data_IF_842504535270
#
_entry.id   IF_842504535270
#
_cell.length_a   1.000
_cell.length_b   1.000
_cell.length_c   1.000
_cell.angle_alpha   90.00
_cell.angle_beta   90.00
_cell.angle_gamma   90.00
#
_symmetry.space_group_name_H-M   'P 1'
#
loop_
_entity.id
_entity.type
_entity.pdbx_description
1 polymer ?
#
# COMPACT_ATOMS: atom_id res chain seq x y z
N UNK A 1 -22.05 -7.28 -48.75
CA UNK A 1 -21.45 -5.64 -48.98
C UNK A 1 -20.97 -5.83 -47.67
N UNK A 2 -19.70 -5.74 -47.10
CA UNK A 2 -18.83 -5.47 -45.51
C UNK A 2 -18.60 -3.89 -45.84
N UNK A 3 -19.09 -2.94 -44.87
CA UNK A 3 -18.57 -1.67 -44.50
C UNK A 3 -16.98 -1.47 -44.01
N UNK A 4 -16.44 -0.52 -44.70
CA UNK A 4 -14.94 -0.66 -43.70
C UNK A 4 -15.14 0.62 -42.82
N UNK A 5 -15.05 -0.26 -41.48
CA UNK A 5 -15.15 0.30 -40.66
C UNK A 5 -14.37 1.10 -40.39
N UNK A 6 -14.14 2.68 -39.81
CA UNK A 6 -12.70 3.67 -39.42
C UNK A 6 -12.85 3.88 -38.00
N UNK A 7 -12.07 2.98 -37.09
CA UNK A 7 -11.82 3.13 -35.71
C UNK A 7 -11.11 4.67 -35.56
N UNK A 8 -11.52 5.21 -34.56
CA UNK A 8 -11.03 6.43 -34.27
C UNK A 8 -9.86 6.79 -33.44
N UNK A 9 -8.97 7.11 -33.63
CA UNK A 9 -7.58 7.49 -32.66
C UNK A 9 -7.91 7.53 -31.05
N UNK A 10 -8.97 8.34 -30.97
CA UNK A 10 -9.68 8.68 -29.59
C UNK A 10 -10.24 7.43 -29.28
N UNK A 11 -10.89 6.68 -29.85
CA UNK A 11 -11.73 5.61 -29.43
C UNK A 11 -10.41 4.84 -28.72
N UNK A 12 -9.31 4.42 -29.51
CA UNK A 12 -8.48 3.37 -29.06
C UNK A 12 -7.68 3.94 -27.85
N UNK A 13 -7.32 5.36 -27.84
CA UNK A 13 -6.76 6.15 -26.74
C UNK A 13 -7.73 5.65 -25.32
N UNK A 14 -9.17 6.09 -25.43
CA UNK A 14 -9.74 5.14 -24.05
C UNK A 14 -10.27 4.04 -23.46
N UNK A 15 -10.03 3.12 -24.64
CA UNK A 15 -10.27 1.30 -24.09
C UNK A 15 -8.70 1.09 -23.64
N UNK A 16 -7.33 2.10 -24.05
CA UNK A 16 -6.06 1.70 -23.24
C UNK A 16 -5.83 2.57 -21.99
N UNK A 17 -6.88 3.53 -21.55
CA UNK A 17 -6.92 4.10 -20.33
C UNK A 17 -7.55 3.17 -19.44
N UNK A 18 -8.58 2.57 -19.96
CA UNK A 18 -9.67 1.69 -19.43
C UNK A 18 -8.48 0.52 -17.98
N UNK A 19 -7.52 -0.07 -18.59
CA UNK A 19 -6.74 -1.01 -18.00
C UNK A 19 -5.89 -0.20 -16.87
N UNK A 20 -5.68 1.16 -16.85
CA UNK A 20 -4.82 1.88 -15.91
C UNK A 20 -5.65 1.86 -14.33
N UNK A 21 -5.89 0.45 -13.53
CA UNK A 21 -5.72 0.63 -12.22
C UNK A 21 -5.75 1.57 -11.57
N UNK A 22 -6.67 2.34 -10.55
CA UNK A 22 -6.25 2.86 -9.53
C UNK A 22 -5.41 1.97 -8.57
N UNK A 23 -4.05 2.41 -8.88
CA UNK A 23 -3.18 1.74 -7.54
C UNK A 23 -3.13 2.78 -6.38
N UNK A 24 -3.71 2.19 -5.36
CA UNK A 24 -3.80 2.58 -4.23
C UNK A 24 -3.17 1.46 -3.09
N UNK A 25 -2.63 2.34 -2.03
CA UNK A 25 -1.31 1.41 -1.65
C UNK A 25 -2.41 0.78 -0.28
N UNK A 26 -1.61 -0.39 -0.33
CA UNK A 26 -2.37 -1.22 0.68
C UNK A 26 -2.60 -1.32 1.96
N UNK A 27 -3.06 -1.44 3.21
CA UNK A 27 -3.39 -0.16 4.64
C UNK A 27 -2.94 -2.04 5.16
N UNK A 28 -2.10 -1.56 5.94
CA UNK A 28 -1.30 -1.92 7.14
C UNK A 28 -1.16 -1.87 8.28
N UNK A 29 -2.16 -2.49 9.10
CA UNK A 29 -1.42 -2.20 10.85
C UNK A 29 -0.61 -3.23 11.34
N UNK A 30 0.64 -2.80 11.58
CA UNK A 30 1.78 -2.86 12.20
C UNK A 30 2.23 -3.01 13.28
N UNK A 31 1.36 -4.06 14.49
CA UNK A 31 1.53 -4.56 16.15
C UNK A 31 2.95 -4.81 16.05
N UNK A 32 3.07 -3.73 16.99
CA UNK A 32 4.61 -4.21 17.81
C UNK A 32 4.73 -4.67 19.10
N UNK A 33 5.64 -5.85 19.24
CA UNK A 33 5.01 -7.04 19.96
C UNK A 33 5.17 -6.36 21.82
N UNK A 34 5.66 -5.10 21.92
CA UNK A 34 6.21 -4.55 23.23
C UNK A 34 6.62 -3.35 23.22
N UNK A 35 5.85 -2.45 24.09
CA UNK A 35 5.89 -0.86 23.75
C UNK A 35 7.68 -0.53 22.71
N UNK A 36 7.78 0.98 23.00
CA UNK A 36 8.60 1.40 21.54
C UNK A 36 9.79 0.74 21.97
N UNK A 37 10.91 0.54 21.44
CA UNK A 37 12.29 0.24 21.89
C UNK A 37 13.25 0.76 20.71
N UNK A 38 14.59 1.21 20.93
CA UNK A 38 15.69 1.17 20.14
C UNK A 38 15.81 0.43 18.83
N UNK A 39 15.42 -0.70 18.72
CA UNK A 39 15.48 -1.94 17.67
C UNK A 39 13.97 -1.40 17.18
N UNK A 40 13.26 -1.19 17.59
CA UNK A 40 12.12 -0.71 16.51
C UNK A 40 12.06 0.59 16.25
N UNK A 41 13.40 1.48 15.70
CA UNK A 41 13.21 2.39 14.72
C UNK A 41 13.21 2.51 13.64
N UNK A 42 13.97 1.40 13.34
CA UNK A 42 13.56 0.85 11.69
C UNK A 42 12.50 0.80 10.85
N UNK A 43 11.27 0.70 11.83
CA UNK A 43 9.84 0.64 11.70
C UNK A 43 8.88 2.09 11.75
N UNK A 44 9.15 2.76 12.44
CA UNK A 44 9.23 4.51 12.45
C UNK A 44 9.47 4.98 11.42
N UNK A 45 10.84 4.75 11.25
CA UNK A 45 11.69 5.53 10.30
C UNK A 45 11.69 5.22 8.84
N UNK A 46 10.91 4.01 8.83
CA UNK A 46 10.02 3.43 7.17
C UNK A 46 8.99 4.15 7.21
N UNK A 47 8.33 4.56 8.06
CA UNK A 47 7.18 5.16 7.78
C UNK A 47 7.39 6.81 7.74
N UNK A 48 8.10 7.30 8.02
CA UNK A 48 8.24 8.70 8.61
C UNK A 48 9.03 8.87 7.33
N UNK A 49 10.06 8.23 6.46
CA UNK A 49 10.35 8.78 5.22
C UNK A 49 10.09 8.24 4.22
N UNK A 50 8.71 7.44 4.23
CA UNK A 50 7.94 7.23 3.25
C UNK A 50 8.51 5.65 2.52
N UNK A 51 9.28 4.91 2.95
CA UNK A 51 9.94 3.59 2.36
C UNK A 51 8.89 2.50 2.03
N UNK A 52 8.00 2.82 3.03
CA UNK A 52 6.73 1.85 2.80
C UNK A 52 5.35 2.18 2.01
N UNK A 53 5.91 3.62 1.71
CA UNK A 53 4.71 3.92 0.82
C UNK A 53 5.10 3.84 -0.71
N UNK A 54 6.81 3.53 -0.85
CA UNK A 54 7.33 3.33 -1.83
C UNK A 54 7.02 2.19 -2.21
N UNK A 55 6.85 1.37 -1.34
CA UNK A 55 6.81 -0.18 -1.51
C UNK A 55 5.00 -0.58 -1.41
N UNK A 56 4.37 0.44 -2.08
CA UNK A 56 2.69 0.94 -2.17
C UNK A 56 1.89 0.14 -1.03
N UNK A 57 2.38 0.48 0.18
CA UNK A 57 2.12 0.32 1.34
C UNK A 57 1.64 1.50 2.33
N UNK A 58 0.63 1.05 2.75
CA UNK A 58 0.09 2.66 4.21
C UNK A 58 0.01 2.07 5.33
N UNK A 59 1.07 2.60 6.05
CA UNK A 59 1.74 1.45 7.36
C UNK A 59 1.24 1.96 8.38
N UNK A 60 0.15 1.87 9.73
CA UNK A 60 -0.16 2.34 10.42
C UNK A 60 0.70 1.64 11.89
N UNK A 61 1.50 2.21 12.59
CA UNK A 61 2.10 1.50 13.80
C UNK A 61 0.95 0.95 14.99
N UNK A 62 0.50 0.14 15.56
CA UNK A 62 0.14 0.37 16.58
C UNK A 62 1.09 -0.30 17.76
N UNK A 63 1.29 0.49 18.76
CA UNK A 63 1.96 -0.02 20.36
C UNK A 63 1.55 -0.58 20.79
N UNK A 64 2.42 -1.92 20.99
CA UNK A 64 2.44 -2.96 21.89
C UNK A 64 1.90 -2.32 23.39
N UNK A 65 2.30 -3.84 24.54
CA UNK A 65 2.57 -3.64 25.68
C UNK A 65 1.95 -4.34 26.48
N UNK A 66 1.68 -3.88 27.76
CA UNK A 66 0.82 -5.09 28.80
C UNK A 66 -0.22 -5.01 28.56
N UNK A 67 -1.07 -4.23 28.17
CA UNK A 67 -2.39 -3.92 27.79
C UNK A 67 -2.66 -4.41 26.71
N UNK A 68 -1.83 -4.76 25.69
CA UNK A 68 -2.59 -4.86 24.45
C UNK A 68 -2.79 -6.65 24.28
N UNK A 69 -3.86 -7.43 24.05
CA UNK A 69 -3.51 -8.60 23.61
C UNK A 69 -3.29 -9.06 22.46
N UNK A 70 -1.94 -8.82 22.38
CA UNK A 70 -1.02 -9.26 21.02
C UNK A 70 -0.83 -10.50 21.63
N UNK A 71 -0.14 -11.59 20.87
CA UNK A 71 0.46 -12.95 20.83
C UNK A 71 2.00 -12.11 21.12
N UNK A 72 2.57 -12.96 22.23
CA UNK A 72 4.20 -13.15 23.08
C UNK A 72 4.89 -13.40 22.24
N UNK A 73 5.80 -13.00 21.02
CA UNK A 73 6.89 -13.77 20.33
C UNK A 73 7.53 -14.49 21.30
N UNK A 74 7.60 -15.83 21.14
CA UNK A 74 8.10 -16.92 22.35
C UNK A 74 9.60 -16.24 21.63
#
# INVERSE_FOLDING_TARGET
MYGKQKISVAAVALLAASTLGAAANEKVTFGTNWLAQPEHGGYYQSVADGTYAACGLDVTIMQGGPQVSGRPLL
#
